data_IF_772436727010
#
_entry.id   IF_772436727010
#
_cell.length_a   1.000
_cell.length_b   1.000
_cell.length_c   1.000
_cell.angle_alpha   90.00
_cell.angle_beta   90.00
_cell.angle_gamma   90.00
#
_symmetry.space_group_name_H-M   'P 1'
#
loop_
_entity.id
_entity.type
_entity.pdbx_description
1 polymer ?
#
# COMPACT_ATOMS: atom_id res chain seq x y z
N UNK A 1 62.87 10.80 -31.31
CA UNK A 1 62.65 9.53 -31.08
C UNK A 1 61.62 9.95 -29.78
N UNK A 2 60.25 9.47 -30.44
CA UNK A 2 59.30 9.18 -30.72
C UNK A 2 58.37 9.29 -29.64
N UNK A 3 56.68 9.22 -29.65
CA UNK A 3 55.47 9.07 -28.90
C UNK A 3 55.46 9.35 -27.60
N UNK A 4 54.01 9.90 -26.73
CA UNK A 4 52.78 10.05 -27.46
C UNK A 4 51.94 10.96 -26.63
N UNK A 5 50.98 11.83 -27.60
CA UNK A 5 50.02 12.45 -26.57
C UNK A 5 48.92 11.52 -26.12
N UNK A 6 48.60 11.25 -24.86
CA UNK A 6 47.71 10.58 -24.29
C UNK A 6 46.60 11.52 -23.09
N UNK A 7 46.12 12.48 -23.15
CA UNK A 7 44.61 12.22 -23.03
C UNK A 7 44.21 12.49 -21.24
N UNK A 8 43.67 12.93 -20.61
CA UNK A 8 42.21 13.50 -20.58
C UNK A 8 41.04 12.87 -20.43
N UNK A 9 40.35 11.53 -20.54
CA UNK A 9 39.58 10.80 -20.80
C UNK A 9 38.80 10.28 -19.12
N UNK A 10 40.11 9.72 -18.71
CA UNK A 10 40.00 8.98 -17.27
C UNK A 10 38.88 9.62 -15.91
N UNK A 11 39.49 11.11 -16.09
CA UNK A 11 38.12 11.43 -15.07
C UNK A 11 37.05 12.05 -15.33
N UNK A 12 36.82 11.97 -16.70
CA UNK A 12 35.44 11.87 -17.65
C UNK A 12 34.80 10.33 -17.45
N UNK A 13 35.54 9.81 -17.32
CA UNK A 13 34.56 7.77 -17.43
C UNK A 13 34.28 7.46 -16.08
N UNK A 14 35.09 7.41 -14.90
CA UNK A 14 34.36 7.68 -13.77
C UNK A 14 33.67 8.62 -13.45
N UNK A 15 32.87 9.68 -13.47
CA UNK A 15 31.72 10.27 -13.19
C UNK A 15 30.40 10.37 -14.35
N UNK A 16 31.03 9.55 -15.69
CA UNK A 16 29.56 9.01 -16.59
C UNK A 16 29.56 7.47 -15.86
N UNK A 17 30.37 6.93 -15.50
CA UNK A 17 29.51 5.65 -14.87
C UNK A 17 29.17 5.85 -13.51
N UNK A 18 29.27 6.38 -12.70
CA UNK A 18 28.57 6.55 -11.60
C UNK A 18 27.08 7.28 -11.50
N UNK A 19 26.91 8.34 -12.56
CA UNK A 19 25.72 8.46 -13.23
C UNK A 19 24.58 7.57 -13.96
N UNK A 20 25.45 6.84 -14.63
CA UNK A 20 24.84 5.58 -15.61
C UNK A 20 24.66 4.04 -14.50
N UNK A 21 25.40 3.88 -13.27
CA UNK A 21 24.77 3.05 -12.30
C UNK A 21 23.49 3.25 -11.35
N UNK A 22 23.64 4.71 -11.19
CA UNK A 22 22.52 5.12 -10.24
C UNK A 22 21.39 5.41 -10.93
N UNK A 23 20.90 5.66 -12.90
CA UNK A 23 20.39 5.43 -13.22
C UNK A 23 19.65 4.26 -13.88
N UNK A 24 20.32 2.91 -13.24
CA UNK A 24 20.01 2.15 -13.64
C UNK A 24 19.36 1.01 -12.90
N UNK A 25 19.16 1.43 -11.71
CA UNK A 25 18.08 0.64 -11.06
C UNK A 25 16.84 1.41 -10.11
N UNK A 26 16.25 3.18 -9.89
CA UNK A 26 15.33 3.25 -9.95
C UNK A 26 14.76 4.14 -10.44
N UNK A 27 13.61 3.92 -11.69
CA UNK A 27 13.13 5.29 -11.91
C UNK A 27 12.32 5.74 -10.91
N UNK A 28 12.20 7.72 -10.76
CA UNK A 28 11.75 8.35 -10.47
C UNK A 28 10.40 8.18 -9.06
N UNK A 29 11.04 8.80 -8.06
CA UNK A 29 10.47 10.40 -7.72
C UNK A 29 10.99 10.72 -6.42
N UNK A 30 11.73 12.11 -6.54
CA UNK A 30 11.47 13.19 -5.82
C UNK A 30 12.34 13.04 -4.69
N UNK A 31 13.49 13.73 -3.95
CA UNK A 31 13.95 14.45 -2.78
C UNK A 31 14.44 15.48 -3.39
N UNK A 32 14.00 17.05 -3.36
CA UNK A 32 15.31 17.54 -3.73
C UNK A 32 15.60 17.71 -2.35
N UNK A 33 17.01 17.56 -2.32
CA UNK A 33 18.10 18.26 -1.08
C UNK A 33 18.48 19.27 -1.67
N UNK A 34 18.86 20.54 -1.36
CA UNK A 34 19.35 21.67 -1.60
C UNK A 34 20.52 21.65 -2.22
N UNK A 35 21.08 21.56 -2.88
CA UNK A 35 22.75 21.61 -3.65
C UNK A 35 23.15 23.04 -3.78
N UNK A 36 23.07 23.50 -2.18
CA UNK A 36 23.26 24.78 -1.94
C UNK A 36 24.28 25.04 -0.41
N UNK A 37 24.69 23.73 0.20
CA UNK A 37 25.85 23.81 1.32
C UNK A 37 27.12 23.47 0.75
N UNK A 38 27.00 22.78 -0.17
CA UNK A 38 28.31 22.09 -0.61
C UNK A 38 29.68 22.81 -1.26
N UNK A 39 28.99 24.17 -1.17
CA UNK A 39 29.73 25.19 -1.84
C UNK A 39 30.94 26.39 -1.41
N UNK A 40 31.11 26.54 -0.19
CA UNK A 40 32.18 27.03 0.37
C UNK A 40 33.68 26.40 0.86
N UNK A 41 33.52 25.49 0.42
CA UNK A 41 34.68 24.41 1.10
C UNK A 41 35.67 24.17 0.20
N UNK A 42 35.39 24.28 -1.51
CA UNK A 42 36.06 23.74 -2.87
C UNK A 42 36.90 24.83 -2.84
N UNK A 43 37.38 26.39 -2.33
CA UNK A 43 38.17 27.35 -2.90
C UNK A 43 39.20 27.97 -1.75
N UNK A 44 39.41 27.06 0.07
CA UNK A 44 40.22 27.48 0.25
C UNK A 44 41.85 26.38 -0.32
N UNK A 45 41.79 25.30 -0.98
CA UNK A 45 43.10 24.91 -1.41
C UNK A 45 44.07 25.10 -2.02
N UNK A 46 43.36 26.27 -2.92
CA UNK A 46 44.37 26.84 -4.17
C UNK A 46 45.99 27.87 -3.63
N UNK A 47 45.83 28.26 -2.57
CA UNK A 47 47.13 28.84 -2.46
C UNK A 47 48.16 28.54 -1.20
N UNK A 48 49.17 27.98 -1.16
CA UNK A 48 49.78 26.95 -0.23
C UNK A 48 50.90 26.45 -0.62
N UNK A 49 52.03 26.20 -1.16
CA UNK A 49 52.49 25.10 -1.88
C UNK A 49 54.17 25.09 -0.48
N UNK A 50 53.65 24.41 0.05
CA UNK A 50 55.22 23.78 0.25
C UNK A 50 55.21 22.19 0.33
N UNK A 51 55.98 21.64 0.51
CA UNK A 51 56.54 20.50 -0.22
C UNK A 51 56.78 19.53 1.23
N UNK A 52 55.59 18.01 1.20
CA UNK A 52 55.94 17.15 2.15
C UNK A 52 55.44 15.86 2.25
N UNK A 53 56.25 15.26 1.89
CA UNK A 53 55.69 13.96 1.50
C UNK A 53 54.91 12.32 1.98
N UNK A 54 54.57 13.20 3.06
CA UNK A 54 53.92 11.79 3.86
C UNK A 54 52.49 11.92 4.36
N UNK A 55 51.81 12.92 3.63
CA UNK A 55 50.59 13.27 4.05
C UNK A 55 49.42 12.67 3.36
N UNK A 56 49.45 12.54 1.92
CA UNK A 56 48.54 11.97 0.85
C UNK A 56 48.36 10.62 1.21
N UNK A 57 49.46 9.65 1.42
CA UNK A 57 49.16 8.31 1.88
C UNK A 57 47.98 7.72 2.89
N UNK A 58 48.42 8.79 3.55
CA UNK A 58 47.47 8.23 5.25
C UNK A 58 46.31 8.51 5.06
N UNK A 59 45.46 10.11 4.19
CA UNK A 59 44.17 10.25 3.55
C UNK A 59 43.73 9.13 3.05
N UNK A 60 44.59 9.03 2.08
CA UNK A 60 43.77 7.61 0.74
C UNK A 60 43.68 6.27 1.31
N UNK A 61 44.58 5.71 2.13
CA UNK A 61 44.40 4.22 2.93
C UNK A 61 42.90 4.76 4.08
N UNK A 62 42.77 5.91 4.84
CA UNK A 62 41.57 6.48 5.83
C UNK A 62 40.54 6.20 4.89
N UNK A 63 40.59 6.96 3.82
CA UNK A 63 39.34 6.85 2.63
C UNK A 63 39.05 5.39 2.29
N UNK A 64 40.14 4.64 2.00
CA UNK A 64 39.93 2.84 1.19
C UNK A 64 39.17 2.46 2.62
N UNK A 65 39.97 2.63 3.54
CA UNK A 65 39.33 2.08 4.85
C UNK A 65 37.77 2.38 5.73
N UNK A 66 37.38 3.69 5.26
CA UNK A 66 36.21 3.97 5.40
C UNK A 66 35.11 3.53 4.37
N UNK A 67 35.54 3.31 3.07
CA UNK A 67 34.69 2.47 2.28
C UNK A 67 34.37 1.29 2.23
N UNK A 68 35.91 0.38 2.91
CA UNK A 68 35.82 -1.06 3.16
C UNK A 68 34.59 -1.25 4.60
N UNK A 69 34.32 -0.38 5.42
CA UNK A 69 33.59 -0.19 6.52
C UNK A 69 32.12 -0.54 6.28
N UNK A 70 31.87 0.63 4.93
CA UNK A 70 30.66 1.15 4.32
C UNK A 70 30.09 -0.11 3.94
N UNK A 71 31.20 -0.57 2.93
CA UNK A 71 31.13 -1.53 2.13
C UNK A 71 30.30 -3.01 3.15
N UNK A 72 30.83 -3.03 4.47
CA UNK A 72 30.64 -4.65 5.60
C UNK A 72 29.50 -3.98 6.07
N UNK A 73 29.16 -2.61 6.69
CA UNK A 73 27.58 -1.94 6.77
C UNK A 73 26.21 -2.15 5.84
N UNK A 74 27.20 -2.57 4.74
CA UNK A 74 25.68 -2.74 3.83
C UNK A 74 25.10 -4.24 3.46
N UNK A 75 26.57 -4.66 3.24
CA UNK A 75 26.49 -6.33 3.32
C UNK A 75 25.64 -6.74 4.29
N UNK A 76 26.00 -6.10 5.77
CA UNK A 76 24.90 -7.02 7.14
C UNK A 76 23.71 -6.01 6.65
N UNK A 77 23.45 -5.32 6.70
CA UNK A 77 22.39 -4.61 6.45
C UNK A 77 21.27 -5.17 4.66
N UNK A 78 21.40 -5.46 3.90
CA UNK A 78 21.37 -6.59 3.03
C UNK A 78 20.75 -8.27 3.58
N UNK A 79 21.99 -8.58 4.43
CA UNK A 79 21.63 -9.50 5.00
C UNK A 79 20.40 -9.88 6.00
N UNK A 80 20.56 -8.92 6.81
CA UNK A 80 19.41 -8.81 8.01
C UNK A 80 18.21 -8.54 7.40
N UNK A 81 17.94 -7.76 6.03
CA UNK A 81 17.00 -7.56 5.22
C UNK A 81 16.34 -8.95 4.34
N UNK A 82 17.08 -9.59 3.61
CA UNK A 82 16.51 -10.54 3.50
C UNK A 82 16.59 -11.50 4.72
N UNK A 83 17.24 -11.85 5.57
CA UNK A 83 16.74 -12.54 6.68
C UNK A 83 15.28 -11.89 7.37
N UNK A 84 15.21 -11.03 7.53
CA UNK A 84 13.88 -10.39 7.77
C UNK A 84 12.38 -10.86 6.73
N UNK A 85 13.09 -10.62 5.36
CA UNK A 85 12.33 -10.76 4.26
C UNK A 85 11.71 -12.41 3.95
N UNK A 86 12.69 -13.20 4.54
CA UNK A 86 12.36 -14.98 4.27
C UNK A 86 11.15 -15.09 5.98
N UNK A 87 11.86 -14.32 7.18
CA UNK A 87 11.18 -14.39 8.49
C UNK A 87 9.63 -14.58 8.14
N UNK A 88 9.40 -13.40 6.98
CA UNK A 88 8.29 -12.81 6.70
C UNK A 88 7.27 -13.63 5.86
N UNK A 89 8.15 -14.35 4.99
CA UNK A 89 7.33 -15.39 3.59
C UNK A 89 7.65 -16.38 4.79
N UNK A 90 8.15 -16.98 5.53
CA UNK A 90 8.07 -18.49 6.08
C UNK A 90 6.93 -17.88 7.29
N UNK A 91 6.58 -16.77 8.04
CA UNK A 91 5.76 -16.64 8.51
C UNK A 91 4.55 -16.62 8.05
N UNK A 92 4.21 -16.05 6.73
CA UNK A 92 3.31 -16.25 5.50
C UNK A 92 2.72 -17.40 5.14
N UNK A 93 4.05 -18.07 4.77
CA UNK A 93 3.70 -19.48 4.84
C UNK A 93 3.13 -20.58 5.52
N UNK A 94 3.86 -19.86 7.14
CA UNK A 94 3.44 -20.62 8.05
C UNK A 94 1.57 -20.52 8.52
N UNK A 95 1.42 -19.47 8.53
CA UNK A 95 -0.04 -19.21 8.20
C UNK A 95 -1.01 -19.81 7.05
N UNK A 96 -0.04 -19.76 6.11
CA UNK A 96 -0.87 -20.66 4.83
C UNK A 96 -0.60 -22.20 5.37
N UNK A 97 0.10 -22.73 5.56
CA UNK A 97 0.31 -24.26 6.25
C UNK A 97 -0.42 -24.58 7.13
N UNK A 98 -0.75 -23.37 8.34
CA UNK A 98 -1.21 -23.90 9.52
C UNK A 98 -3.07 -24.22 9.06
N UNK A 99 -3.57 -23.32 7.82
CA UNK A 99 -5.09 -23.64 7.35
C UNK A 99 -5.49 -25.04 6.50
N UNK A 100 -3.48 -25.46 6.36
CA UNK A 100 -4.19 -26.71 5.34
C UNK A 100 -3.69 -27.84 6.89
N UNK A 101 -3.06 -27.52 7.59
CA UNK A 101 -2.76 -29.18 8.69
C UNK A 101 -3.06 -28.79 9.97
N UNK A 102 -3.94 -27.71 9.98
CA UNK A 102 -4.80 -27.55 11.64
C UNK A 102 -5.76 -27.59 12.05
N UNK A 103 -6.84 -28.33 12.18
CA UNK A 103 -7.34 -28.47 13.66
C UNK A 103 -7.37 -27.75 14.28
N UNK A 104 -7.94 -26.47 14.30
CA UNK A 104 -7.57 -25.32 15.19
C UNK A 104 -8.39 -24.33 15.22
N UNK A 105 -9.96 -24.68 14.94
CA UNK A 105 -11.03 -24.68 15.88
C UNK A 105 -11.25 -22.90 16.27
N UNK A 106 -10.50 -21.85 15.58
CA UNK A 106 -11.11 -20.59 15.14
C UNK A 106 -11.91 -19.97 14.64
N UNK A 107 -13.60 -19.73 15.13
CA UNK A 107 -14.24 -18.76 14.25
C UNK A 107 -13.52 -17.76 13.65
N UNK A 108 -14.72 -17.60 12.44
CA UNK A 108 -13.92 -16.04 11.78
C UNK A 108 -14.29 -14.84 12.18
N UNK A 109 -15.53 -14.71 13.31
CA UNK A 109 -15.11 -13.54 14.36
C UNK A 109 -13.63 -13.63 15.59
N UNK A 110 -13.16 -15.10 15.35
CA UNK A 110 -12.24 -15.46 16.20
C UNK A 110 -10.58 -14.59 15.48
N UNK A 111 -10.99 -15.41 14.24
CA UNK A 111 -9.63 -14.77 13.19
C UNK A 111 -9.83 -12.89 12.96
N UNK A 112 -10.64 -12.58 12.53
CA UNK A 112 -10.94 -11.04 12.41
C UNK A 112 -10.63 -10.25 13.10
N UNK A 113 -11.43 -10.44 14.52
CA UNK A 113 -11.02 -10.03 15.88
C UNK A 113 -9.49 -9.97 16.12
N UNK A 114 -8.63 -10.59 16.08
CA UNK A 114 -7.17 -10.58 16.03
C UNK A 114 -6.82 -9.61 15.36
N UNK A 115 -6.78 -9.82 14.04
CA UNK A 115 -6.74 -9.16 13.19
C UNK A 115 -6.81 -7.19 13.03
N UNK A 116 -7.94 -6.96 13.43
CA UNK A 116 -8.87 -5.67 14.09
C UNK A 116 -7.48 -5.36 14.92
N UNK A 117 -7.79 -6.25 16.34
CA UNK A 117 -6.68 -5.65 17.45
C UNK A 117 -5.24 -5.31 16.97
N UNK A 118 -4.08 -6.50 16.00
CA UNK A 118 -2.79 -6.30 15.80
C UNK A 118 -3.05 -4.93 14.76
N UNK A 119 -4.20 -4.64 14.25
CA UNK A 119 -4.03 -2.92 13.78
C UNK A 119 -4.79 -1.84 14.32
N UNK A 120 -4.70 -2.12 15.27
CA UNK A 120 -4.97 -1.20 16.77
C UNK A 120 -6.47 -0.54 16.80
N UNK A 121 -7.60 -1.85 16.41
CA UNK A 121 -8.68 -1.39 15.96
C UNK A 121 -9.47 -1.90 17.75
N UNK A 122 -9.80 -1.48 18.48
CA UNK A 122 -10.14 -2.05 20.18
C UNK A 122 -11.93 -1.79 19.79
N UNK A 123 -12.55 -0.75 18.94
CA UNK A 123 -14.15 -0.30 19.18
C UNK A 123 -14.49 -0.60 17.81
N UNK A 124 -14.73 -2.27 17.75
CA UNK A 124 -15.62 -3.02 16.97
C UNK A 124 -16.82 -3.99 17.83
N UNK A 125 -17.68 -4.16 16.82
CA UNK A 125 -18.43 -5.47 17.65
C UNK A 125 -19.23 -6.49 16.25
N UNK A 126 -18.99 -7.67 16.18
CA UNK A 126 -20.01 -8.67 15.60
C UNK A 126 -20.93 -8.88 15.99
N UNK A 127 -22.17 -9.22 14.99
CA UNK A 127 -23.44 -9.28 15.49
C UNK A 127 -24.14 -10.38 14.20
N UNK A 128 -24.01 -11.72 14.69
CA UNK A 128 -25.23 -12.72 13.80
C UNK A 128 -26.25 -12.01 13.50
N UNK A 129 -27.08 -12.20 12.20
CA UNK A 129 -28.05 -11.39 11.84
C UNK A 129 -28.97 -12.87 11.50
N UNK A 130 -30.67 -12.36 11.54
CA UNK A 130 -31.29 -13.61 11.38
C UNK A 130 -30.51 -14.03 9.39
N UNK A 131 -31.59 -15.11 8.78
CA UNK A 131 -30.75 -15.88 7.54
C UNK A 131 -32.16 -14.76 6.08
N UNK A 132 -33.08 -14.39 7.20
CA UNK A 132 -33.94 -13.55 6.04
C UNK A 132 -33.51 -12.22 5.99
N UNK A 133 -32.19 -12.17 6.74
CA UNK A 133 -32.12 -10.14 6.76
C UNK A 133 -31.93 -9.60 5.49
N UNK A 134 -30.97 -10.43 4.19
CA UNK A 134 -30.88 -10.16 2.82
C UNK A 134 -32.51 -9.62 2.52
N UNK A 135 -33.69 -10.29 2.65
CA UNK A 135 -34.67 -10.31 2.23
C UNK A 135 -35.45 -8.61 2.80
N UNK A 136 -35.36 -8.62 4.30
CA UNK A 136 -35.79 -7.68 4.58
C UNK A 136 -35.57 -6.05 4.43
N UNK A 137 -36.55 -5.18 4.67
CA UNK A 137 -36.12 -3.52 4.00
C UNK A 137 -35.14 -3.30 4.94
N UNK A 138 -34.21 -2.02 4.67
CA UNK A 138 -33.33 -1.36 5.50
C UNK A 138 -33.77 -0.58 6.44
N UNK A 139 -34.45 -0.29 7.15
CA UNK A 139 -35.14 -0.18 8.51
C UNK A 139 -35.33 -1.26 9.46
N UNK A 140 -35.76 -2.91 9.17
CA UNK A 140 -35.69 -3.83 9.34
C UNK A 140 -33.97 -4.07 9.91
N UNK A 141 -33.20 -3.67 8.63
CA UNK A 141 -32.03 -4.22 9.07
C UNK A 141 -30.94 -3.45 9.54
N UNK A 142 -31.99 -2.11 10.14
CA UNK A 142 -30.55 -1.09 10.87
C UNK A 142 -31.16 -1.79 11.82
N UNK A 143 -32.67 -1.64 12.52
CA UNK A 143 -33.16 -2.28 13.58
C UNK A 143 -32.52 -3.46 13.81
N UNK A 144 -32.23 -4.93 13.46
CA UNK A 144 -31.21 -5.76 13.78
C UNK A 144 -30.34 -5.60 14.11
N UNK A 145 -29.58 -4.78 13.56
CA UNK A 145 -28.03 -4.16 14.08
C UNK A 145 -28.30 -2.92 15.35
N UNK A 146 -29.10 -2.67 15.73
CA UNK A 146 -29.17 -1.34 16.32
C UNK A 146 -28.22 -0.48 15.98
N UNK A 147 -28.17 0.26 14.86
CA UNK A 147 -27.78 1.08 14.12
C UNK A 147 -28.32 2.07 14.26
N UNK A 148 -27.90 3.43 14.06
CA UNK A 148 -28.63 4.81 14.45
C UNK A 148 -29.29 5.17 13.34
N UNK A 149 -28.90 4.86 12.08
CA UNK A 149 -29.75 4.96 10.90
C UNK A 149 -29.85 4.14 10.00
N UNK A 150 -30.61 3.99 8.87
CA UNK A 150 -30.06 3.03 7.44
C UNK A 150 -28.75 3.50 6.49
N UNK A 151 -28.25 4.84 6.98
CA UNK A 151 -27.39 5.52 6.49
C UNK A 151 -26.08 4.88 7.39
N UNK A 152 -26.04 4.34 8.25
CA UNK A 152 -25.01 3.41 9.19
C UNK A 152 -24.67 2.32 8.59
N UNK A 153 -25.93 1.72 7.61
CA UNK A 153 -25.60 0.54 6.97
C UNK A 153 -24.66 0.51 5.51
N UNK A 154 -23.62 0.01 5.58
CA UNK A 154 -22.77 -0.01 4.57
C UNK A 154 -22.43 -1.18 3.97
N UNK A 155 -21.57 -1.78 2.64
CA UNK A 155 -21.74 -2.30 1.68
C UNK A 155 -20.13 -2.14 1.40
N UNK A 156 -19.48 -2.75 1.10
CA UNK A 156 -18.28 -3.23 0.46
C UNK A 156 -18.12 -3.94 -0.93
N UNK A 157 -17.76 -3.31 -2.21
CA UNK A 157 -18.22 -3.68 -3.66
C UNK A 157 -16.92 -3.99 -3.74
N UNK A 158 -16.38 -5.00 -4.27
CA UNK A 158 -14.95 -5.23 -5.60
C UNK A 158 -15.45 -4.95 -6.98
N UNK A 159 -14.81 -3.77 -7.51
CA UNK A 159 -14.53 -3.04 -8.63
C UNK A 159 -13.59 -3.52 -9.45
N UNK A 160 -13.70 -4.45 -10.43
CA UNK A 160 -12.50 -4.30 -11.47
C UNK A 160 -12.61 -3.44 -12.87
N UNK A 161 -11.37 -2.64 -12.91
CA UNK A 161 -10.48 -1.68 -13.87
C UNK A 161 -10.65 -2.62 -15.15
N UNK A 162 -11.72 -2.79 -16.23
CA UNK A 162 -12.05 -4.06 -17.45
C UNK A 162 -10.88 -3.31 -18.65
N UNK A 163 -10.56 -2.01 -18.45
CA UNK A 163 -9.60 -1.34 -19.33
C UNK A 163 -8.06 -0.86 -18.95
N UNK A 164 -7.67 -2.07 -17.70
CA UNK A 164 -6.38 -1.77 -17.27
C UNK A 164 -5.37 -2.31 -18.52
N UNK A 165 -4.43 -1.42 -18.37
CA UNK A 165 -2.83 -1.91 -19.29
C UNK A 165 -3.08 -3.45 -19.14
N UNK A 166 -2.00 -4.25 -19.91
CA UNK A 166 -2.08 -5.24 -19.79
C UNK A 166 -0.87 -5.70 -18.63
N UNK A 167 0.01 -4.73 -17.85
CA UNK A 167 0.64 -4.96 -17.28
C UNK A 167 0.66 -4.55 -15.53
N UNK A 168 -1.14 -4.07 -15.69
CA UNK A 168 -1.70 -3.88 -14.45
C UNK A 168 -2.53 -4.73 -14.57
N UNK A 169 -2.08 -6.11 -13.53
CA UNK A 169 -2.72 -7.31 -13.38
C UNK A 169 -3.27 -7.74 -11.96
N UNK A 170 -2.67 -6.97 -10.70
CA UNK A 170 -3.03 -6.83 -9.29
C UNK A 170 -3.36 -5.95 -8.76
N UNK A 171 -2.68 -5.45 -7.43
CA UNK A 171 -3.10 -5.04 -6.69
C UNK A 171 -2.19 -3.92 -6.14
N UNK A 172 -0.65 -4.60 -6.73
CA UNK A 172 0.35 -3.92 -6.26
C UNK A 172 0.73 -2.35 -5.86
N UNK A 173 0.04 -1.47 -6.94
CA UNK A 173 0.39 -0.15 -6.61
C UNK A 173 -0.92 0.95 -6.28
N UNK A 174 -1.31 1.16 -5.32
CA UNK A 174 -2.64 1.52 -4.78
C UNK A 174 -3.61 2.75 -5.87
N UNK A 175 -2.50 3.31 -6.07
CA UNK A 175 -2.99 4.27 -6.94
C UNK A 175 -3.49 3.86 -8.37
N UNK A 176 -3.02 3.12 -8.74
CA UNK A 176 -3.00 2.26 -9.96
C UNK A 176 -3.37 0.70 -10.26
N UNK A 177 -4.44 0.47 -9.16
CA UNK A 177 -4.65 -1.09 -8.97
C UNK A 177 -5.89 -1.45 -10.44
N UNK A 178 -5.19 -3.36 -10.55
CA UNK A 178 -6.80 -3.79 -11.37
C UNK A 178 -8.24 -3.88 -11.02
N UNK A 179 -7.93 -4.16 -9.24
CA UNK A 179 -9.58 -4.13 -8.43
C UNK A 179 -8.81 -3.00 -7.08
N UNK A 180 -10.19 -2.44 -6.89
CA UNK A 180 -10.39 -1.57 -5.79
C UNK A 180 -11.42 -2.11 -4.94
N UNK A 181 -11.52 -1.78 -3.76
CA UNK A 181 -12.53 -2.78 -2.73
C UNK A 181 -13.39 -1.43 -2.48
N UNK A 182 -14.93 -0.49 -2.90
CA UNK A 182 -15.16 0.51 -2.65
C UNK A 182 -16.04 0.38 -1.34
N UNK A 183 -16.33 1.55 -0.25
CA UNK A 183 -17.46 1.18 0.68
C UNK A 183 -18.46 2.68 0.60
N UNK A 184 -19.44 1.80 0.55
CA UNK A 184 -20.55 2.97 0.22
C UNK A 184 -21.79 2.47 1.17
N UNK A 185 -22.29 3.24 1.57
CA UNK A 185 -23.96 3.60 2.29
C UNK A 185 -24.65 2.34 1.76
N UNK A 186 -25.44 1.62 2.27
CA UNK A 186 -26.68 0.52 1.23
C UNK A 186 -27.55 1.40 0.50
N UNK A 187 -27.81 2.50 1.18
CA UNK A 187 -28.85 3.89 0.66
C UNK A 187 -28.61 4.31 -0.86
N UNK A 188 -26.95 4.18 -0.46
CA UNK A 188 -26.80 5.24 -1.53
C UNK A 188 -26.55 4.35 -2.99
N UNK A 189 -25.84 5.13 -3.98
CA UNK A 189 -25.73 4.54 -5.72
C UNK A 189 -24.46 5.31 -5.65
N UNK A 190 -23.68 4.42 -6.30
CA UNK A 190 -22.01 4.37 -6.75
C UNK A 190 -22.48 4.77 -7.74
N UNK A 191 -21.53 6.33 -7.70
CA UNK A 191 -21.09 6.82 -9.64
C UNK A 191 -19.96 6.27 -9.78
N UNK A 192 -19.78 5.61 -10.63
CA UNK A 192 -18.24 4.58 -11.39
C UNK A 192 -17.54 5.49 -12.48
N UNK A 193 -17.92 7.41 -12.55
CA UNK A 193 -17.74 8.38 -12.91
C UNK A 193 -16.86 8.97 -11.89
N UNK A 194 -17.45 9.39 -10.79
CA UNK A 194 -16.91 9.85 -9.55
C UNK A 194 -15.78 8.79 -9.35
N UNK A 195 -14.91 7.95 -9.29
CA UNK A 195 -14.55 6.93 -8.98
C UNK A 195 -12.83 6.89 -10.07
N UNK A 196 -13.85 7.10 -11.58
CA UNK A 196 -12.81 6.92 -12.25
C UNK A 196 -12.43 8.82 -12.72
N UNK A 197 -12.56 9.46 -12.54
CA UNK A 197 -12.02 10.64 -12.21
C UNK A 197 -11.07 10.92 -10.94
N UNK A 198 -11.22 10.69 -9.63
CA UNK A 198 -10.82 10.46 -8.77
C UNK A 198 -9.39 9.65 -9.21
N UNK A 199 -9.52 8.18 -9.52
CA UNK A 199 -8.10 7.51 -10.12
C UNK A 199 -7.35 8.14 -11.02
N UNK A 200 -7.43 8.84 -12.18
CA UNK A 200 -7.46 9.55 -13.28
C UNK A 200 -6.49 10.81 -12.31
N UNK A 201 -7.39 11.22 -11.83
CA UNK A 201 -6.26 12.68 -10.63
C UNK A 201 -5.40 12.31 -10.32
N UNK A 202 -5.25 11.25 -9.58
CA UNK A 202 -4.50 9.77 -8.42
C UNK A 202 -3.18 9.85 -9.23
N UNK A 203 -3.43 9.47 -10.31
CA UNK A 203 -2.49 9.80 -11.46
C UNK A 203 -1.96 10.62 -11.83
N UNK A 204 -1.71 11.74 -11.68
CA UNK A 204 -1.41 12.82 -12.08
C UNK A 204 -2.25 12.93 -13.56
N UNK A 205 -2.56 12.59 -14.07
CA UNK A 205 -3.53 12.99 -14.94
C UNK A 205 -2.35 12.10 -16.20
N UNK A 206 -1.46 11.46 -16.13
CA UNK A 206 -0.65 10.86 -16.60
C UNK A 206 -1.51 9.66 -17.33
N UNK A 207 -1.74 8.70 -16.59
CA UNK A 207 -2.78 7.52 -17.54
C UNK A 207 -4.27 7.97 -18.09
N UNK A 208 -4.12 7.95 -19.53
CA UNK A 208 -5.76 8.18 -20.18
C UNK A 208 -6.90 8.01 -19.52
N UNK A 209 -8.02 9.00 -18.89
CA UNK A 209 -8.87 8.62 -18.43
C UNK A 209 -9.75 7.20 -19.32
N UNK A 210 -9.79 7.01 -20.39
CA UNK A 210 -10.46 5.53 -20.53
C UNK A 210 -9.60 4.11 -20.39
N UNK A 211 -8.52 4.48 -19.41
CA UNK A 211 -7.88 3.23 -19.21
C UNK A 211 -7.98 2.60 -17.63
N UNK A 212 -9.35 3.45 -17.49
CA UNK A 212 -10.12 3.69 -16.14
C UNK A 212 -11.46 3.06 -16.49
N UNK A 213 -11.62 1.95 -16.98
CA UNK A 213 -13.29 1.45 -16.85
C UNK A 213 -13.98 0.79 -15.52
N UNK A 214 -14.09 1.04 -14.46
CA UNK A 214 -14.57 0.25 -12.71
C UNK A 214 -15.75 -0.31 -13.44
N UNK A 215 -15.78 -1.61 -13.17
CA UNK A 215 -16.78 -2.30 -13.04
C UNK A 215 -16.87 -3.30 -11.97
N UNK A 216 -18.29 -3.93 -11.46
CA UNK A 216 -18.43 -4.43 -10.61
C UNK A 216 -17.75 -6.00 -11.02
N UNK A 217 -17.06 -6.77 -9.95
CA UNK A 217 -16.17 -8.37 -10.46
C UNK A 217 -16.90 -9.15 -10.11
N UNK A 218 -16.63 -10.25 -11.48
CA UNK A 218 -17.62 -11.12 -10.98
C UNK A 218 -17.32 -11.87 -10.07
N UNK A 219 -18.90 -12.38 -9.39
CA UNK A 219 -18.61 -12.97 -7.70
C UNK A 219 -17.67 -13.88 -7.70
N UNK A 220 -17.11 -14.89 -8.40
CA UNK A 220 -16.07 -15.91 -8.12
C UNK A 220 -14.58 -15.18 -8.10
N UNK A 221 -14.36 -13.88 -8.98
CA UNK A 221 -13.62 -13.41 -8.94
C UNK A 221 -13.32 -12.30 -7.84
N UNK A 222 -14.20 -11.83 -7.14
CA UNK A 222 -14.64 -11.30 -5.55
C UNK A 222 -14.41 -12.35 -4.66
N UNK A 223 -14.86 -13.56 -4.53
CA UNK A 223 -14.33 -14.38 -3.58
C UNK A 223 -12.99 -14.80 -3.80
N UNK A 224 -12.26 -15.07 -4.88
CA UNK A 224 -11.04 -15.51 -4.97
C UNK A 224 -9.95 -14.54 -3.98
N UNK A 225 -10.52 -13.01 -4.70
CA UNK A 225 -9.35 -11.91 -4.29
C UNK A 225 -9.40 -11.56 -2.77
N UNK A 226 -11.08 -11.49 -2.42
CA UNK A 226 -11.24 -10.97 -0.76
C UNK A 226 -11.29 -12.51 0.68
N UNK A 227 -11.73 -13.22 -0.40
CA UNK A 227 -12.26 -14.75 0.65
C UNK A 227 -13.30 -15.15 1.16
N UNK A 228 -14.33 -13.84 0.33
CA UNK A 228 -15.33 -13.78 1.25
C UNK A 228 -16.62 -14.01 -0.11
N UNK A 229 -17.99 -14.39 0.26
CA UNK A 229 -18.96 -14.51 -0.48
C UNK A 229 -19.55 -13.35 -0.74
N UNK A 230 -20.58 -13.28 -1.60
CA UNK A 230 -21.54 -12.27 -1.83
C UNK A 230 -22.57 -12.12 -0.62
N UNK A 231 -22.39 -11.08 -0.09
CA UNK A 231 -22.95 -9.77 1.17
C UNK A 231 -22.35 -10.37 2.50
N UNK A 232 -21.29 -11.60 2.03
CA UNK A 232 -19.83 -11.44 3.12
C UNK A 232 -18.82 -10.35 3.36
N UNK A 233 -18.26 -9.78 2.38
CA UNK A 233 -17.45 -9.23 2.12
C UNK A 233 -16.69 -8.17 3.03
N UNK A 234 -15.56 -7.97 3.38
CA UNK A 234 -15.03 -7.08 4.35
C UNK A 234 -14.08 -6.74 4.39
N UNK A 235 -13.28 -4.83 4.37
CA UNK A 235 -12.14 -5.19 4.00
C UNK A 235 -10.92 -5.42 4.96
N UNK A 236 -11.62 -6.50 6.28
CA UNK A 236 -10.47 -7.14 7.03
C UNK A 236 -9.99 -8.47 6.71
N UNK A 237 -8.92 -8.81 6.59
CA UNK A 237 -8.24 -10.37 6.51
C UNK A 237 -8.77 -10.72 4.87
N UNK A 238 -8.70 -9.79 3.98
CA UNK A 238 -8.96 -10.52 2.93
C UNK A 238 -7.77 -11.32 2.12
N UNK A 239 -8.13 -12.07 1.28
CA UNK A 239 -6.52 -12.82 0.61
C UNK A 239 -5.66 -12.06 -0.37
N UNK A 240 -6.41 -11.03 -0.99
CA UNK A 240 -5.24 -10.30 -1.65
C UNK A 240 -5.34 -8.44 -0.69
N UNK A 241 -4.16 -7.98 -0.73
CA UNK A 241 -4.37 -6.90 -0.37
C UNK A 241 -5.05 -6.18 -1.22
N UNK A 242 -6.36 -5.47 -1.16
CA UNK A 242 -7.00 -4.92 -2.55
C UNK A 242 -7.03 -3.70 -1.88
N UNK A 243 -6.49 -1.95 -2.47
CA UNK A 243 -6.69 -0.75 -2.01
C UNK A 243 -8.20 -0.47 -1.85
N UNK A 244 -8.46 0.54 -0.64
CA UNK A 244 -9.97 0.55 -0.56
C UNK A 244 -9.76 1.69 -0.97
N UNK A 245 -11.22 1.87 -1.00
CA UNK A 245 -11.61 3.69 -1.03
C UNK A 245 -13.11 3.66 -0.81
N UNK A 246 -13.28 4.72 0.44
CA UNK A 246 -14.39 4.75 1.41
C UNK A 246 -14.89 5.98 1.08
N UNK A 247 -16.84 6.12 1.10
CA UNK A 247 -17.34 7.12 0.97
C UNK A 247 -17.34 7.86 1.76
N UNK A 248 -16.90 9.30 0.79
CA UNK A 248 -16.70 10.29 1.83
C UNK A 248 -17.96 10.79 3.06
N UNK A 249 -18.90 9.98 3.03
CA UNK A 249 -20.41 10.17 3.41
C UNK A 249 -20.41 10.00 4.83
N UNK A 250 -19.43 8.42 4.79
CA UNK A 250 -19.33 7.79 5.74
C UNK A 250 -18.39 7.75 7.01
N UNK A 251 -17.67 8.94 6.73
CA UNK A 251 -16.57 10.09 7.59
C UNK A 251 -17.54 10.78 8.18
N UNK A 252 -18.71 11.40 7.55
CA UNK A 252 -19.58 12.28 8.36
C UNK A 252 -20.70 11.86 8.90
N UNK A 253 -21.03 10.30 9.60
CA UNK A 253 -21.62 10.09 9.96
C UNK A 253 -21.85 9.98 11.72
N UNK A 254 -23.03 10.33 11.97
CA UNK A 254 -22.92 10.29 14.08
C UNK A 254 -24.05 9.48 14.28
N UNK A 255 -23.68 8.51 15.38
CA UNK A 255 -22.50 8.43 15.52
C UNK A 255 -21.24 8.06 14.52
N UNK A 256 -20.00 8.64 15.00
CA UNK A 256 -18.86 7.90 14.49
C UNK A 256 -18.54 6.25 13.91
N UNK A 257 -19.61 5.42 13.73
CA UNK A 257 -19.47 4.17 13.42
C UNK A 257 -20.74 3.29 12.37
N UNK A 258 -20.15 2.49 12.11
CA UNK A 258 -21.06 1.87 10.65
C UNK A 258 -20.89 0.55 10.83
N UNK A 259 -21.57 -0.25 9.88
CA UNK A 259 -21.68 -1.60 9.49
C UNK A 259 -21.13 -1.88 8.51
N UNK A 260 -20.50 -3.31 8.51
CA UNK A 260 -20.35 -3.92 6.80
C UNK A 260 -20.22 -5.33 7.27
N UNK A 261 -20.03 -5.60 5.95
CA UNK A 261 -20.03 -7.28 6.11
C UNK A 261 -18.35 -7.80 7.36
N UNK A 262 -19.44 -8.72 7.74
CA UNK A 262 -18.24 -9.72 8.80
C UNK A 262 -17.42 -10.61 8.31
N UNK A 263 -17.38 -10.99 6.95
CA UNK A 263 -16.73 -12.29 6.60
C UNK A 263 -17.49 -13.49 6.16
N UNK A 264 -18.84 -13.13 6.82
CA UNK A 264 -20.12 -14.62 6.36
C UNK A 264 -21.21 -13.60 6.24
N UNK A 265 -22.12 -14.48 5.25
CA UNK A 265 -23.48 -14.00 5.07
C UNK A 265 -24.37 -13.31 5.86
N UNK A 266 -24.18 -14.52 7.54
CA UNK A 266 -24.95 -13.81 8.15
C UNK A 266 -24.47 -13.13 9.47
N UNK A 267 -22.92 -12.72 8.83
CA UNK A 267 -22.31 -11.84 10.12
C UNK A 267 -21.76 -10.46 9.45
N UNK A 268 -22.07 -9.74 10.48
CA UNK A 268 -21.51 -8.10 10.48
C UNK A 268 -20.83 -7.34 11.50
N UNK A 269 -20.10 -7.02 10.82
CA UNK A 269 -18.88 -6.44 11.68
C UNK A 269 -19.39 -4.57 11.62
N UNK A 270 -19.89 -4.21 12.83
CA UNK A 270 -19.80 -2.91 13.44
C UNK A 270 -18.78 -2.10 14.12
N UNK A 271 -18.18 -1.25 13.48
CA UNK A 271 -17.03 -0.53 13.54
C UNK A 271 -16.75 1.19 13.88
N UNK A 272 -16.02 1.16 14.71
CA UNK A 272 -15.77 2.84 14.47
C UNK A 272 -14.89 3.61 13.76
N UNK A 273 -15.68 4.60 12.41
CA UNK A 273 -15.12 5.07 11.69
C UNK A 273 -13.85 5.36 11.56
N UNK A 274 -13.49 6.24 12.53
CA UNK A 274 -11.93 6.78 12.43
C UNK A 274 -11.05 5.90 13.02
N UNK A 275 -11.18 4.70 13.50
CA UNK A 275 -10.46 3.13 14.12
C UNK A 275 -10.18 2.55 12.63
N UNK A 276 -11.58 2.68 11.87
CA UNK A 276 -11.37 1.66 10.59
C UNK A 276 -10.85 2.33 9.84
N UNK A 277 -10.40 3.52 9.55
CA UNK A 277 -9.63 4.99 8.82
C UNK A 277 -8.40 4.45 8.88
N UNK A 278 -7.91 4.56 10.43
CA UNK A 278 -6.47 4.37 10.78
C UNK A 278 -6.10 3.09 10.39
N UNK A 279 -6.88 2.08 10.33
CA UNK A 279 -5.93 0.66 10.35
C UNK A 279 -6.26 0.38 9.36
N UNK A 280 -7.10 0.47 7.76
CA UNK A 280 -6.76 0.16 6.53
C UNK A 280 -6.92 1.52 5.42
N UNK A 281 -6.38 2.46 5.95
CA UNK A 281 -5.93 3.68 5.14
C UNK A 281 -6.22 3.99 3.92
N UNK A 282 -7.82 4.23 4.03
CA UNK A 282 -8.69 3.58 2.66
C UNK A 282 -8.63 5.52 1.93
N UNK A 283 -9.01 5.62 0.30
CA UNK A 283 -8.55 6.77 -0.37
C UNK A 283 -10.75 7.28 0.44
N UNK A 284 -10.54 8.29 0.31
CA UNK A 284 -11.61 8.90 0.98
C UNK A 284 -12.02 9.86 -0.15
N UNK A 285 -13.59 9.57 -0.90
CA UNK A 285 -13.79 9.78 -1.66
C UNK A 285 -15.31 10.12 -1.85
N UNK A 286 -15.74 11.03 -2.63
CA UNK A 286 -17.02 11.19 -2.75
C UNK A 286 -17.74 10.16 -4.19
N UNK A 287 -17.94 9.07 -3.98
CA UNK A 287 -18.27 7.72 -4.37
C UNK A 287 -19.54 7.93 -5.16
N UNK A 288 -20.38 8.42 -4.37
CA UNK A 288 -21.82 8.32 -4.48
C UNK A 288 -22.49 9.99 -5.43
N UNK A 289 -23.82 9.89 -6.08
CA UNK A 289 -24.43 10.65 -6.42
C UNK A 289 -26.17 10.61 -5.92
#
# INVERSE_FOLDING_TARGET
>A
MIFAQWTVPFARQIFCFLILTWNGILGLRHAIINVEVVLPVAQRVLHGAQPLDQSLDGREAAAMEAMRELEALQTRLLQRITALELSLQTQSLSISVDRVAGDGGGTTVATLSAILRTLGVDDFVFTRVPADYYDRPLEARRDILEAASVEHLCKSIVLVNTQAPANITDCSNPNNSKYYVVVIQYAARLNAENIKNFLYNLNENKVPKKKFNMRLAPEEESLKLTGFAHNAVTCIGMETDIPVILDEAITKLKPNFFWLGGGEVDLKLGIRTSQFINAVKPFIVNCCS
#
